data_IF_807578830443
#
_entry.id   IF_807578830443
#
_cell.length_a   1.000
_cell.length_b   1.000
_cell.length_c   1.000
_cell.angle_alpha   90.00
_cell.angle_beta   90.00
_cell.angle_gamma   90.00
#
_symmetry.space_group_name_H-M   'P 1'
#
loop_
_entity.id
_entity.type
_entity.pdbx_description
1 polymer ?
#
# COMPACT_ATOMS: atom_id res chain seq x y z
N UNK A 1 5.82 3.91 15.06
CA UNK A 1 5.99 2.45 14.48
C UNK A 1 6.91 1.34 13.58
N UNK A 2 7.72 0.54 14.18
CA UNK A 2 8.96 0.53 13.29
C UNK A 2 8.55 -0.91 12.66
N UNK A 3 8.47 -0.53 11.41
CA UNK A 3 8.01 -2.77 10.73
C UNK A 3 8.89 -3.20 10.49
N UNK A 4 9.59 -4.17 11.12
CA UNK A 4 10.60 -5.17 10.61
C UNK A 4 10.47 -6.36 9.48
N UNK A 5 10.42 -6.37 8.65
CA UNK A 5 10.76 -7.18 7.40
C UNK A 5 11.61 -8.36 7.48
N UNK A 6 10.71 -9.49 8.04
CA UNK A 6 11.68 -10.49 8.04
C UNK A 6 12.84 -10.61 6.53
N UNK A 7 14.21 -11.00 6.80
CA UNK A 7 15.11 -11.25 5.45
C UNK A 7 14.91 -11.99 4.78
N UNK A 8 14.31 -13.11 4.46
CA UNK A 8 13.83 -13.36 3.01
C UNK A 8 12.72 -13.14 2.11
N UNK A 9 12.55 -11.81 2.40
CA UNK A 9 11.33 -11.15 1.82
C UNK A 9 11.90 -9.63 1.70
N UNK A 10 13.13 -9.28 1.75
CA UNK A 10 14.11 -8.31 1.52
C UNK A 10 14.10 -8.03 0.00
N UNK A 11 14.46 -9.00 -0.49
CA UNK A 11 15.06 -8.83 -2.69
C UNK A 11 13.50 -8.81 -2.98
N UNK A 12 12.31 -8.66 -2.53
CA UNK A 12 11.15 -8.67 -2.81
C UNK A 12 10.67 -7.40 -2.46
N UNK A 13 11.22 -6.39 -2.09
CA UNK A 13 11.01 -4.98 -1.59
C UNK A 13 11.22 -4.07 -3.02
N UNK A 14 10.39 -3.10 -3.14
CA UNK A 14 10.70 -2.44 -4.22
C UNK A 14 12.03 -1.83 -3.80
N UNK A 15 12.68 -1.43 -4.34
CA UNK A 15 14.19 -0.62 -3.98
C UNK A 15 13.80 0.68 -4.15
N UNK A 16 14.76 1.62 -3.12
CA UNK A 16 14.30 3.57 -2.58
C UNK A 16 13.89 3.87 -3.75
N UNK A 17 14.90 3.84 -5.02
CA UNK A 17 14.52 4.70 -5.83
C UNK A 17 12.89 4.75 -6.63
N UNK A 18 12.85 3.53 -6.75
CA UNK A 18 11.31 2.72 -7.45
C UNK A 18 9.85 3.03 -6.65
N UNK A 19 10.35 3.65 -5.28
CA UNK A 19 8.83 3.77 -4.53
C UNK A 19 8.30 5.00 -4.72
N UNK A 20 6.78 5.13 -4.59
CA UNK A 20 5.80 5.98 -5.13
C UNK A 20 6.73 7.49 -4.92
N UNK A 21 7.35 7.77 -3.27
CA UNK A 21 7.51 8.87 -2.65
C UNK A 21 8.58 9.07 -3.81
N UNK A 22 9.50 8.47 -4.42
CA UNK A 22 10.69 8.83 -5.17
C UNK A 22 10.50 9.47 -6.82
N UNK A 23 9.15 8.81 -7.38
CA UNK A 23 8.74 8.91 -8.83
C UNK A 23 7.48 9.95 -9.11
N UNK A 24 6.80 9.95 -7.58
CA UNK A 24 5.96 11.26 -7.53
C UNK A 24 6.03 11.87 -5.89
N UNK A 25 7.40 12.77 -6.21
CA UNK A 25 7.12 13.70 -5.14
C UNK A 25 5.66 14.50 -4.71
N UNK A 26 5.58 14.08 -3.47
CA UNK A 26 4.06 14.85 -3.23
C UNK A 26 5.06 16.61 -2.10
N UNK A 27 4.57 17.04 -2.71
CA UNK A 27 4.09 18.78 -2.45
C UNK A 27 3.30 19.13 -0.93
N UNK A 28 2.48 18.98 -1.31
CA UNK A 28 1.38 19.32 -0.08
C UNK A 28 -0.07 18.03 -0.06
N UNK A 29 -0.49 18.28 1.09
CA UNK A 29 -1.98 17.18 1.58
C UNK A 29 -3.06 18.41 2.01
N UNK A 30 -4.33 18.06 1.20
CA UNK A 30 -5.54 18.60 1.90
C UNK A 30 -6.02 16.74 2.42
N UNK A 31 -6.41 17.55 4.32
CA UNK A 31 -7.07 16.56 4.45
C UNK A 31 -8.45 16.32 4.14
N UNK A 32 -8.94 17.58 3.90
CA UNK A 32 -10.38 17.91 3.44
C UNK A 32 -11.44 16.97 2.12
N UNK A 33 -10.26 17.19 1.45
CA UNK A 33 -10.51 16.73 0.10
C UNK A 33 -9.90 15.38 0.27
N UNK A 34 -8.88 15.12 0.47
CA UNK A 34 -7.74 13.61 0.76
C UNK A 34 -7.17 13.39 -0.51
N UNK A 35 -6.69 15.07 -0.99
CA UNK A 35 -5.85 14.70 -2.34
C UNK A 35 -3.85 15.33 -1.96
N UNK A 36 -3.45 14.84 -2.43
CA UNK A 36 -2.37 15.15 -2.92
C UNK A 36 -2.12 16.47 -3.90
N UNK A 37 -0.92 17.45 -3.46
CA UNK A 37 -0.44 18.17 -4.93
C UNK A 37 1.19 17.61 -5.11
N UNK A 38 1.37 16.90 -6.00
CA UNK A 38 2.53 16.55 -6.66
C UNK A 38 3.38 17.67 -7.02
N UNK A 39 4.73 17.04 -7.47
CA UNK A 39 5.56 18.56 -7.67
C UNK A 39 5.28 18.86 -9.43
N UNK A 40 5.13 18.07 -10.25
CA UNK A 40 4.62 17.79 -11.29
C UNK A 40 3.12 18.60 -11.87
N UNK A 41 2.46 19.32 -10.65
CA UNK A 41 0.94 20.00 -10.49
C UNK A 41 0.02 19.23 -10.98
N UNK A 42 0.24 17.58 -11.18
CA UNK A 42 -0.87 17.40 -11.07
C UNK A 42 -1.65 17.14 -9.11
N UNK A 43 -2.96 16.23 -9.25
CA UNK A 43 -3.29 16.28 -8.02
C UNK A 43 -3.65 14.56 -8.17
N UNK A 44 -3.01 14.12 -6.95
CA UNK A 44 -2.78 12.87 -6.57
C UNK A 44 -3.88 12.25 -5.68
N UNK A 45 -4.42 11.15 -5.76
CA UNK A 45 -5.31 10.24 -4.19
C UNK A 45 -4.20 8.73 -3.90
N UNK A 46 -4.88 8.09 -2.92
CA UNK A 46 -4.05 6.66 -2.72
C UNK A 46 -4.83 5.73 -1.99
N UNK A 47 -4.89 4.56 -1.66
CA UNK A 47 -5.54 4.01 -0.94
C UNK A 47 -4.77 3.25 -0.12
N UNK A 48 -4.77 3.34 1.37
CA UNK A 48 -4.39 2.27 2.44
C UNK A 48 -4.88 0.84 2.40
N UNK A 49 -3.96 0.17 0.88
CA UNK A 49 -4.62 -1.45 1.31
C UNK A 49 -4.57 -1.65 2.99
N UNK A 50 -5.52 -2.36 3.95
CA UNK A 50 -5.32 -2.52 4.81
C UNK A 50 -5.50 -4.16 5.23
N UNK A 51 -4.94 -5.20 5.91
CA UNK A 51 -4.52 -6.56 5.48
C UNK A 51 -5.84 -6.63 6.02
N UNK A 52 -6.80 -7.57 5.44
CA UNK A 52 -8.13 -8.45 6.06
C UNK A 52 -7.56 -9.32 7.62
N UNK A 53 -7.66 -8.85 8.14
CA UNK A 53 -7.61 -9.47 9.65
C UNK A 53 -8.15 -11.25 9.52
N UNK A 54 -8.52 -11.49 8.66
CA UNK A 54 -9.54 -12.96 8.50
C UNK A 54 -9.04 -13.82 7.64
N UNK A 55 -7.78 -13.58 7.40
CA UNK A 55 -6.77 -15.23 7.20
C UNK A 55 -6.19 -16.26 7.88
N UNK A 56 -7.43 -16.69 8.80
CA UNK A 56 -7.53 -17.97 9.20
C UNK A 56 -7.24 -19.18 8.30
N UNK A 57 -6.54 -19.97 7.85
CA UNK A 57 -6.69 -20.95 6.71
C UNK A 57 -7.74 -21.56 6.62
N UNK A 58 -8.98 -21.50 7.52
CA UNK A 58 -10.21 -22.20 7.67
C UNK A 58 -11.04 -21.18 6.67
N UNK A 59 -10.89 -19.87 7.51
CA UNK A 59 -11.86 -18.73 6.25
C UNK A 59 -11.80 -18.64 4.51
N UNK A 60 -10.06 -19.28 5.03
CA UNK A 60 -9.85 -18.86 3.08
C UNK A 60 -10.42 -19.97 2.74
N UNK A 61 -10.23 -21.18 3.15
CA UNK A 61 -11.01 -22.61 2.75
C UNK A 61 -12.52 -22.33 2.35
N UNK A 62 -13.07 -21.53 3.45
CA UNK A 62 -14.37 -21.11 3.17
C UNK A 62 -15.11 -20.61 2.06
N UNK A 63 -14.04 -19.63 1.89
CA UNK A 63 -14.66 -18.30 0.99
C UNK A 63 -13.83 -19.22 -0.43
N UNK A 64 -13.16 -19.33 -0.77
CA UNK A 64 -13.10 -20.63 -1.77
C UNK A 64 -13.64 -21.43 -2.14
N UNK A 65 -14.58 -22.16 -0.98
CA UNK A 65 -15.54 -22.94 -1.54
C UNK A 65 -16.82 -22.51 -1.94
N UNK A 66 -17.05 -21.55 -1.55
CA UNK A 66 -18.04 -20.43 -2.05
C UNK A 66 -17.86 -20.26 -3.30
N UNK A 67 -16.83 -19.85 -4.01
CA UNK A 67 -16.39 -19.39 -5.51
C UNK A 67 -16.78 -19.78 -6.15
N UNK A 68 -16.52 -21.55 -6.34
CA UNK A 68 -16.63 -22.40 -7.20
C UNK A 68 -18.10 -23.19 -7.19
#
# INVERSE_FOLDING_TARGET
MEVVVKQGRRDKLISKEMRAGSLIPVLAYDPTNQLFLNDDQTLGFAFLCEPLTYGDEKIQERVSGLLN
#
